data_IF_448563017205
#
_entry.id   IF_448563017205
#
_cell.length_a   1.000
_cell.length_b   1.000
_cell.length_c   1.000
_cell.angle_alpha   90.00
_cell.angle_beta   90.00
_cell.angle_gamma   90.00
#
_symmetry.space_group_name_H-M   'P 1'
#
loop_
_entity.id
_entity.type
_entity.pdbx_description
1 polymer ?
#
# COMPACT_ATOMS: atom_id res chain seq x y z
N UNK A 1 -4.94 40.43 1.25
CA UNK A 1 -4.18 41.31 2.21
C UNK A 1 -3.16 40.65 2.43
N UNK A 2 -1.74 41.33 2.06
CA UNK A 2 -0.35 40.12 1.89
C UNK A 2 0.16 40.34 3.48
N UNK A 3 0.39 39.27 4.41
CA UNK A 3 1.60 39.62 5.10
C UNK A 3 3.38 38.58 5.19
N UNK A 4 3.77 39.53 4.48
CA UNK A 4 5.43 39.66 4.77
C UNK A 4 6.43 38.51 4.71
N UNK A 5 7.42 38.72 3.43
CA UNK A 5 8.48 38.24 3.45
C UNK A 5 9.52 38.76 4.36
N UNK A 6 10.65 37.92 4.64
CA UNK A 6 12.03 38.75 5.04
C UNK A 6 12.55 37.78 3.87
N UNK A 7 12.80 38.49 2.83
CA UNK A 7 13.95 37.93 1.72
C UNK A 7 15.50 37.86 2.04
N UNK A 8 16.15 36.83 2.85
CA UNK A 8 17.38 37.52 3.08
C UNK A 8 18.33 36.75 1.38
N UNK A 9 18.73 37.87 0.90
CA UNK A 9 19.87 37.45 -0.30
C UNK A 9 21.10 37.00 -0.19
N UNK A 10 21.32 35.52 -0.40
CA UNK A 10 22.38 34.62 -0.30
C UNK A 10 22.05 33.28 -1.12
N UNK A 11 21.83 34.08 -2.04
CA UNK A 11 22.27 33.01 -3.89
C UNK A 11 23.17 31.63 -3.06
N UNK A 12 22.75 30.51 -2.47
CA UNK A 12 22.96 29.68 -3.62
C UNK A 12 22.16 28.74 -3.77
N UNK A 13 21.66 28.50 -5.25
CA UNK A 13 20.65 27.63 -5.73
C UNK A 13 21.11 26.16 -5.53
N UNK A 14 21.36 25.11 -4.42
CA UNK A 14 21.29 23.74 -5.27
C UNK A 14 20.10 23.48 -5.49
N UNK A 15 20.40 22.64 -6.93
CA UNK A 15 19.53 21.55 -7.57
C UNK A 15 19.25 20.36 -6.60
N UNK A 16 18.32 20.37 -5.81
CA UNK A 16 17.78 19.28 -5.19
C UNK A 16 16.72 19.60 -4.49
N UNK A 17 15.54 20.57 -4.56
CA UNK A 17 14.48 20.70 -4.76
C UNK A 17 13.67 19.80 -4.82
N UNK A 18 13.26 18.91 -4.23
CA UNK A 18 12.35 17.54 -4.62
C UNK A 18 11.24 17.98 -4.82
N UNK A 19 10.42 18.66 -6.21
CA UNK A 19 9.58 19.55 -6.24
C UNK A 19 8.24 18.26 -6.66
N UNK A 20 8.35 16.97 -6.60
CA UNK A 20 7.02 16.67 -6.82
C UNK A 20 7.30 14.90 -6.21
N UNK A 21 6.84 14.81 -5.14
CA UNK A 21 6.65 13.41 -4.70
C UNK A 21 5.40 13.52 -5.56
N UNK A 22 5.65 12.93 -6.58
CA UNK A 22 4.61 12.36 -7.55
C UNK A 22 4.39 10.43 -6.69
N UNK A 23 3.16 10.87 -5.89
CA UNK A 23 2.36 10.03 -5.30
C UNK A 23 1.65 9.10 -6.31
N UNK A 24 2.50 8.22 -6.86
CA UNK A 24 1.79 7.70 -8.16
C UNK A 24 0.67 6.75 -7.28
N UNK A 25 -0.43 7.23 -7.41
CA UNK A 25 -1.20 6.31 -6.47
C UNK A 25 -1.85 5.24 -7.75
N UNK A 26 -1.38 5.14 -8.72
CA UNK A 26 -2.27 4.18 -9.91
C UNK A 26 -1.83 2.76 -9.38
N UNK A 27 -0.70 2.30 -8.12
CA UNK A 27 -0.61 1.37 -7.52
C UNK A 27 -0.65 1.23 -5.94
N UNK A 28 -1.72 1.07 -5.05
CA UNK A 28 -1.56 1.38 -3.83
C UNK A 28 -1.10 -0.05 -3.00
N UNK A 29 -0.33 0.24 -1.93
CA UNK A 29 0.07 -1.19 -1.48
C UNK A 29 -1.12 -1.25 -0.14
N UNK A 30 -1.12 -2.28 0.39
CA UNK A 30 -2.08 -2.95 1.28
C UNK A 30 -0.86 -3.78 1.92
N UNK A 31 0.09 -3.50 3.15
CA UNK A 31 0.12 -4.16 4.50
C UNK A 31 -0.66 -5.13 5.14
N UNK A 32 -0.59 -6.33 4.96
CA UNK A 32 -1.37 -7.41 5.75
C UNK A 32 -0.50 -8.25 6.93
N UNK A 33 -0.92 -8.74 8.00
CA UNK A 33 -0.11 -9.40 8.85
C UNK A 33 -0.54 -10.82 8.83
N UNK A 34 -0.28 -11.48 8.74
CA UNK A 34 0.06 -13.05 8.60
C UNK A 34 0.06 -13.88 9.53
N UNK A 35 -0.31 -14.85 10.29
CA UNK A 35 0.06 -15.99 10.89
C UNK A 35 0.92 -16.87 10.66
N UNK A 36 1.82 -17.28 11.30
CA UNK A 36 2.59 -18.64 10.72
C UNK A 36 1.97 -19.44 10.13
N UNK A 37 1.27 -20.07 10.45
CA UNK A 37 0.23 -21.29 10.03
C UNK A 37 -0.70 -20.98 8.55
N UNK A 38 -0.91 -19.63 8.35
CA UNK A 38 -1.41 -19.02 7.22
C UNK A 38 -0.71 -18.86 6.36
N UNK A 39 0.47 -18.51 6.67
CA UNK A 39 1.74 -18.12 5.35
C UNK A 39 2.08 -19.11 4.54
N UNK A 40 2.30 -20.57 5.26
CA UNK A 40 1.95 -21.86 4.66
C UNK A 40 0.90 -22.22 3.39
N UNK A 41 -0.11 -20.93 3.05
CA UNK A 41 -0.83 -21.00 2.08
C UNK A 41 -0.94 -19.88 1.42
N UNK A 42 0.12 -18.75 1.50
CA UNK A 42 0.51 -17.95 0.88
C UNK A 42 1.52 -18.38 -0.24
N UNK A 43 1.21 -17.27 -1.51
CA UNK A 43 2.34 -17.44 -2.71
C UNK A 43 2.77 -16.55 -2.86
N UNK A 44 3.70 -15.48 -3.15
CA UNK A 44 3.65 -14.68 -4.05
C UNK A 44 3.30 -15.04 -5.38
N UNK A 45 3.17 -13.94 -6.15
CA UNK A 45 2.11 -13.80 -7.12
C UNK A 45 0.70 -13.98 -7.29
N UNK A 46 -0.05 -14.77 -6.34
CA UNK A 46 -1.56 -15.09 -5.81
C UNK A 46 -1.99 -13.74 -5.36
N UNK A 47 -3.00 -13.95 -6.33
CA UNK A 47 -4.66 -12.46 -6.74
C UNK A 47 -5.28 -13.21 -5.11
N UNK A 48 -5.50 -12.30 -4.72
CA UNK A 48 -6.53 -11.49 -3.69
C UNK A 48 -7.67 -10.95 -4.13
N UNK A 49 -8.78 -11.27 -4.01
CA UNK A 49 -10.21 -10.12 -3.86
C UNK A 49 -10.38 -9.16 -2.60
N UNK A 50 -10.09 -8.11 -2.74
CA UNK A 50 -9.79 -6.49 -1.75
C UNK A 50 -11.00 -5.88 -1.85
N UNK A 51 -11.60 -5.44 -1.00
CA UNK A 51 -13.03 -4.97 -0.97
C UNK A 51 -12.72 -3.74 0.24
N UNK A 52 -13.44 -2.49 -0.26
CA UNK A 52 -13.55 -1.17 0.60
C UNK A 52 -14.60 -1.09 1.01
N UNK A 53 -14.60 -0.99 2.70
CA UNK A 53 -15.69 -0.20 3.04
C UNK A 53 -16.44 1.01 2.41
N UNK A 54 -15.61 1.72 1.78
CA UNK A 54 -16.07 3.14 1.27
C UNK A 54 -16.49 2.93 -0.21
N UNK A 55 -16.79 2.33 -0.66
CA UNK A 55 -16.94 1.23 -1.57
C UNK A 55 -18.04 0.02 -1.87
N UNK A 56 -18.55 -0.07 -1.42
CA UNK A 56 -19.39 -1.35 -1.11
C UNK A 56 -20.26 -1.91 -2.73
N UNK A 57 -19.11 -3.36 -2.82
CA UNK A 57 -19.42 -3.90 -4.42
C UNK A 57 -18.95 -3.56 -5.04
N UNK A 58 -17.55 -2.88 -5.27
CA UNK A 58 -16.39 -3.03 -5.68
C UNK A 58 -15.58 -3.57 -5.59
N UNK A 59 -14.99 -4.72 -6.29
CA UNK A 59 -13.48 -5.78 -5.70
C UNK A 59 -12.62 -5.18 -6.38
N UNK A 60 -11.37 -4.82 -5.90
CA UNK A 60 -9.80 -4.30 -6.41
C UNK A 60 -9.55 -5.32 -6.71
N UNK A 61 -8.30 -6.05 -7.45
CA UNK A 61 -7.56 -7.45 -7.43
C UNK A 61 -6.26 -6.91 -6.54
N UNK A 62 -5.86 -7.67 -5.72
CA UNK A 62 -4.69 -7.69 -5.35
C UNK A 62 -3.82 -8.45 -5.65
N UNK A 63 -2.66 -8.67 -5.89
CA UNK A 63 -1.27 -9.66 -6.06
C UNK A 63 -0.50 -9.25 -4.77
N UNK A 64 -0.04 -10.89 -4.57
CA UNK A 64 1.17 -10.31 -3.02
C UNK A 64 2.18 -10.72 -4.62
N UNK A 65 2.84 -9.23 -3.99
CA UNK A 65 4.19 -8.99 -4.42
C UNK A 65 5.46 -8.94 -3.46
N UNK A 66 5.17 -9.33 -2.33
CA UNK A 66 6.27 -9.39 -1.16
C UNK A 66 5.57 -10.23 0.08
N UNK A 67 6.33 -11.37 0.73
CA UNK A 67 6.10 -11.90 2.05
C UNK A 67 7.17 -12.02 2.65
N UNK A 68 7.18 -10.98 4.02
CA UNK A 68 8.43 -10.89 4.43
C UNK A 68 9.07 -11.85 5.46
N UNK A 69 10.48 -12.24 5.18
CA UNK A 69 10.61 -13.68 5.88
C UNK A 69 11.39 -13.73 6.89
N UNK A 70 10.63 -12.34 7.51
CA UNK A 70 10.92 -12.43 9.24
C UNK A 70 9.53 -12.63 9.57
N UNK A 71 9.30 -13.21 10.80
CA UNK A 71 8.72 -13.02 11.29
C UNK A 71 8.59 -11.89 12.55
N UNK A 72 7.94 -11.10 13.12
CA UNK A 72 7.57 -10.22 14.16
C UNK A 72 7.63 -10.82 15.17
N UNK A 73 8.58 -11.20 15.97
CA UNK A 73 8.51 -12.28 17.11
C UNK A 73 7.51 -11.72 18.49
N UNK A 74 7.29 -10.55 18.09
CA UNK A 74 6.17 -9.98 19.60
C UNK A 74 4.50 -10.72 19.27
N UNK A 75 4.41 -10.50 17.63
CA UNK A 75 3.07 -10.93 17.27
C UNK A 75 2.65 -12.77 16.46
N UNK A 76 4.14 -13.10 16.45
CA UNK A 76 4.31 -14.11 15.43
C UNK A 76 3.25 -14.08 14.19
N UNK A 77 3.54 -12.68 13.45
CA UNK A 77 3.15 -12.67 12.23
C UNK A 77 4.18 -12.13 11.21
N UNK A 78 3.65 -12.35 9.87
CA UNK A 78 4.60 -11.86 8.99
C UNK A 78 4.33 -10.55 8.26
N UNK A 79 4.69 -9.49 7.79
CA UNK A 79 4.25 -8.99 7.03
C UNK A 79 3.88 -9.38 5.11
N UNK A 80 3.10 -9.18 4.99
CA UNK A 80 2.75 -9.40 3.47
C UNK A 80 2.13 -8.02 2.56
N UNK A 81 2.88 -7.51 1.77
CA UNK A 81 2.57 -6.48 0.79
C UNK A 81 1.87 -6.85 0.05
N UNK A 82 0.68 -6.81 -0.24
CA UNK A 82 -0.63 -6.86 -1.91
C UNK A 82 -0.37 -5.28 -2.86
N UNK A 83 -0.01 -5.34 -3.37
CA UNK A 83 0.17 -4.78 -4.87
C UNK A 83 -1.62 -4.19 -5.21
N UNK A 84 -1.78 -3.44 -5.15
CA UNK A 84 -3.65 -2.99 -5.82
C UNK A 84 -3.44 -1.88 -6.79
N UNK A 85 -3.84 -2.62 -8.05
CA UNK A 85 -4.15 -1.61 -9.28
C UNK A 85 -5.16 -0.91 -8.83
N UNK A 86 -4.84 0.57 -8.89
CA UNK A 86 -5.68 1.46 -8.67
C UNK A 86 -5.67 2.73 -9.61
N UNK A 87 -6.24 2.08 -11.31
CA UNK A 87 -6.42 3.03 -12.39
C UNK A 87 -7.37 4.49 -12.42
N UNK A 88 -8.56 3.98 -11.30
CA UNK A 88 -9.32 4.90 -11.12
C UNK A 88 -9.40 6.45 -9.99
N UNK A 89 -7.90 5.65 -9.29
CA UNK A 89 -7.42 6.67 -8.03
C UNK A 89 -8.79 6.65 -6.78
N UNK A 90 -9.82 5.57 -7.13
CA UNK A 90 -10.52 4.99 -5.54
C UNK A 90 -10.15 4.59 -4.34
N UNK A 91 -8.93 3.89 -4.67
CA UNK A 91 -8.29 3.69 -3.13
C UNK A 91 -7.20 5.04 -2.34
N UNK A 92 -7.24 5.05 -1.69
CA UNK A 92 -6.63 6.38 -1.12
C UNK A 92 -5.49 5.13 0.18
N UNK A 93 -4.59 5.89 0.19
CA UNK A 93 -3.68 5.29 1.46
C UNK A 93 -4.23 5.74 2.79
N UNK A 94 -4.16 4.89 3.83
CA UNK A 94 -5.25 5.18 5.24
C UNK A 94 -6.20 4.79 5.08
N UNK A 95 -7.05 4.31 4.10
CA UNK A 95 -8.33 3.11 4.41
C UNK A 95 -8.17 1.88 4.55
N UNK A 96 -8.98 1.96 5.00
CA UNK A 96 -9.60 0.17 5.50
C UNK A 96 -10.38 -0.35 4.28
N UNK A 97 -9.35 -1.76 4.02
CA UNK A 97 -10.01 -2.84 3.04
C UNK A 97 -9.91 -3.98 3.68
N UNK A 98 -10.90 -4.78 2.68
CA UNK A 98 -10.66 -6.50 3.59
C UNK A 98 -9.76 -6.91 2.33
N UNK A 99 -9.35 -8.03 2.34
CA UNK A 99 -8.67 -8.95 1.43
C UNK A 99 -9.28 -10.35 2.03
N UNK A 100 -9.66 -11.08 0.91
CA UNK A 100 -10.18 -12.20 0.75
C UNK A 100 -9.24 -12.96 -0.19
N UNK A 101 -8.69 -14.34 0.34
CA UNK A 101 -7.94 -15.34 -0.28
C UNK A 101 -9.48 -16.22 -1.04
N UNK A 102 -9.17 -15.83 -2.36
CA UNK A 102 -10.04 -17.42 -2.84
C UNK A 102 -9.34 -18.70 -2.60
N UNK A 103 -9.62 -19.69 -1.81
CA UNK A 103 -9.14 -21.09 -1.66
C UNK A 103 -10.18 -21.54 -3.07
N UNK A 104 -9.89 -21.96 -4.00
CA UNK A 104 -10.00 -23.25 -4.82
C UNK A 104 -9.49 -24.50 -3.63
N UNK A 105 -10.90 -24.77 -3.72
CA UNK A 105 -11.14 -25.76 -2.53
C UNK A 105 -11.89 -26.95 -3.69
N UNK A 106 -10.44 -27.18 -4.52
CA UNK A 106 -11.34 -29.05 -5.56
C UNK A 106 -11.46 -29.91 -5.03
#
# INVERSE_FOLDING_TARGET
VVQSVPVEQGKSVKTGDLLVEVADLSVVWLWAEFYENELSMLRVQQKLRITAKSYPGENFDGTISLIDPFLDATKRTAKVRIDIPNPDFKLRPGMYVNAELEMDMG
#
